data_IF_624592143664
#
_entry.id   IF_624592143664
#
_cell.length_a   1.000
_cell.length_b   1.000
_cell.length_c   1.000
_cell.angle_alpha   90.00
_cell.angle_beta   90.00
_cell.angle_gamma   90.00
#
_symmetry.space_group_name_H-M   'P 1'
#
loop_
_entity.id
_entity.type
_entity.pdbx_description
1 polymer ?
#
# COMPACT_ATOMS: atom_id res chain seq x y z
N UNK A 1 13.40 33.14 1.89
CA UNK A 1 11.65 33.32 2.57
C UNK A 1 11.69 31.75 3.01
N UNK A 2 10.73 31.48 4.31
CA UNK A 2 9.69 30.23 3.93
C UNK A 2 8.94 29.56 3.48
N UNK A 3 8.59 28.62 2.38
CA UNK A 3 7.10 28.27 1.64
C UNK A 3 6.60 27.50 2.67
N UNK A 4 5.58 28.26 2.50
CA UNK A 4 4.47 28.24 3.56
C UNK A 4 3.31 27.51 2.43
N UNK A 5 1.61 26.73 3.21
CA UNK A 5 0.68 25.69 2.03
C UNK A 5 0.21 27.44 2.23
N UNK A 6 -0.76 27.28 0.98
CA UNK A 6 -1.66 28.53 0.31
C UNK A 6 -3.01 27.83 0.73
N UNK A 7 -3.22 26.32 0.36
CA UNK A 7 -4.29 25.74 -0.37
C UNK A 7 -4.01 24.29 -0.29
N UNK A 8 -5.25 23.27 0.29
CA UNK A 8 -5.14 22.45 0.07
C UNK A 8 -7.07 21.87 -0.72
N UNK A 9 -6.62 20.99 -1.60
CA UNK A 9 -8.17 20.52 -2.21
C UNK A 9 -8.03 19.11 -2.12
N UNK A 10 -9.32 18.35 -1.71
CA UNK A 10 -9.49 17.36 -2.31
C UNK A 10 -10.68 16.72 -3.13
N UNK A 11 -10.50 15.80 -3.69
CA UNK A 11 -11.51 15.27 -4.96
C UNK A 11 -12.18 13.52 -4.80
N UNK A 12 -13.21 13.29 -4.65
CA UNK A 12 -13.25 12.03 -4.49
C UNK A 12 -13.58 11.40 -6.29
N UNK A 13 -13.22 10.56 -6.26
CA UNK A 13 -13.43 9.55 -7.62
C UNK A 13 -13.67 8.03 -7.35
N UNK A 14 -14.57 7.81 -8.32
CA UNK A 14 -14.85 6.33 -8.44
C UNK A 14 -14.37 5.69 -9.55
N UNK A 15 -13.19 4.92 -9.64
CA UNK A 15 -12.33 4.24 -10.71
C UNK A 15 -12.90 2.84 -10.62
N UNK A 16 -13.40 2.61 -12.49
CA UNK A 16 -13.28 1.34 -12.64
C UNK A 16 -11.73 0.70 -12.23
N UNK A 17 -12.37 -0.90 -11.58
CA UNK A 17 -11.55 -1.74 -12.13
C UNK A 17 -10.75 -2.29 -13.05
N UNK A 18 -9.62 -2.64 -13.72
CA UNK A 18 -9.74 -3.44 -15.10
C UNK A 18 -9.62 -4.63 -14.71
N UNK A 19 -9.81 -5.35 -13.31
CA UNK A 19 -10.23 -6.91 -12.95
C UNK A 19 -10.53 -6.50 -11.63
N UNK A 20 -12.01 -6.51 -11.52
CA UNK A 20 -12.58 -7.03 -10.45
C UNK A 20 -12.41 -7.62 -9.14
N UNK A 21 -12.02 -7.61 -8.00
CA UNK A 21 -11.04 -8.58 -7.07
C UNK A 21 -12.58 -8.98 -5.97
N UNK A 22 -12.43 -10.44 -5.74
CA UNK A 22 -12.85 -10.89 -5.19
C UNK A 22 -12.21 -11.63 -3.58
N UNK A 23 -12.10 -11.22 -2.50
CA UNK A 23 -11.84 -11.35 -1.25
C UNK A 23 -12.63 -12.24 -0.65
N UNK A 24 -12.28 -12.59 0.50
CA UNK A 24 -12.82 -13.03 1.49
C UNK A 24 -13.63 -12.06 2.81
N UNK A 25 -13.16 -10.64 2.39
CA UNK A 25 -13.63 -9.62 2.87
C UNK A 25 -15.02 -8.94 2.04
N UNK A 26 -14.80 -9.64 0.66
CA UNK A 26 -16.40 -8.89 0.13
C UNK A 26 -15.66 -8.51 -1.48
N UNK A 27 -16.33 -7.99 -2.49
CA UNK A 27 -15.98 -7.68 -3.96
C UNK A 27 -15.64 -6.31 -4.04
N UNK A 28 -14.49 -5.74 -4.80
CA UNK A 28 -14.06 -4.60 -5.29
C UNK A 28 -14.63 -4.44 -7.27
N UNK A 29 -15.42 -3.76 -7.06
CA UNK A 29 -15.58 -3.33 -8.45
C UNK A 29 -14.73 -1.87 -9.41
N UNK A 30 -14.47 -0.93 -8.10
CA UNK A 30 -14.34 0.37 -8.57
C UNK A 30 -13.85 0.63 -7.33
N UNK A 31 -12.77 1.41 -8.03
CA UNK A 31 -11.82 1.79 -6.10
C UNK A 31 -12.25 3.47 -6.35
N UNK A 32 -12.64 3.61 -5.00
CA UNK A 32 -13.24 4.68 -4.39
C UNK A 32 -11.40 5.53 -3.71
N UNK A 33 -10.91 6.51 -4.33
CA UNK A 33 -9.64 7.74 -4.54
C UNK A 33 -10.30 8.70 -3.77
N UNK A 34 -9.08 9.61 -2.71
CA UNK A 34 -9.56 10.97 -2.48
C UNK A 34 -8.41 11.69 -3.27
N UNK A 35 -8.24 11.89 -4.15
CA UNK A 35 -7.20 12.79 -4.83
C UNK A 35 -6.74 14.18 -3.96
N UNK A 36 -5.88 14.77 -3.43
CA UNK A 36 -5.26 15.59 -2.72
C UNK A 36 -4.51 16.51 -3.33
N UNK A 37 -4.88 17.57 -3.38
CA UNK A 37 -3.81 19.01 -4.12
C UNK A 37 -3.24 19.74 -2.96
N UNK A 38 -1.94 19.94 -2.74
CA UNK A 38 -1.24 20.90 -1.56
C UNK A 38 -0.23 22.13 -2.33
N UNK A 39 -1.20 23.10 -2.37
CA UNK A 39 -0.70 24.07 -3.26
C UNK A 39 0.45 24.91 -1.78
N UNK A 40 1.55 25.92 -2.41
CA UNK A 40 2.64 26.39 -1.68
C UNK A 40 2.62 27.61 -2.05
N UNK A 41 3.40 28.75 -1.73
CA UNK A 41 3.92 30.03 -1.69
C UNK A 41 5.35 29.85 -2.83
N UNK A 42 5.73 28.94 -2.79
CA UNK A 42 6.79 28.56 -4.15
C UNK A 42 6.47 28.21 -5.32
N UNK A 43 4.79 28.27 -5.73
CA UNK A 43 4.22 27.75 -6.89
C UNK A 43 4.01 26.44 -7.26
N UNK A 44 4.77 25.34 -6.26
CA UNK A 44 5.06 24.07 -6.45
C UNK A 44 3.39 23.64 -6.07
N UNK A 45 2.57 22.42 -6.38
CA UNK A 45 2.14 21.78 -6.16
C UNK A 45 2.24 20.10 -5.32
N UNK A 46 1.97 19.98 -4.46
CA UNK A 46 2.56 18.97 -3.77
C UNK A 46 0.46 17.65 -4.20
N UNK A 47 1.44 16.74 -4.56
CA UNK A 47 0.18 15.60 -4.79
C UNK A 47 0.23 14.39 -4.05
N UNK A 48 -0.82 13.72 -3.59
CA UNK A 48 -0.80 12.48 -2.93
C UNK A 48 -2.92 11.60 -3.37
N UNK A 49 -3.07 10.54 -3.18
CA UNK A 49 -4.19 10.42 -3.03
C UNK A 49 -4.23 9.06 -2.12
N UNK A 50 -5.45 8.87 -1.29
CA UNK A 50 -6.14 7.85 -0.48
C UNK A 50 -6.90 7.06 -0.91
N UNK A 51 -6.64 5.57 -0.38
CA UNK A 51 -7.85 4.10 -0.90
C UNK A 51 -9.01 4.34 -0.42
N UNK A 52 -9.68 5.14 -0.20
CA UNK A 52 -11.33 4.77 0.73
C UNK A 52 -11.88 4.00 1.05
N UNK A 53 -11.32 2.54 0.56
CA UNK A 53 -11.62 1.07 0.88
C UNK A 53 -13.40 1.07 0.45
N UNK A 54 -14.49 1.93 0.73
CA UNK A 54 -15.48 1.81 0.20
C UNK A 54 -16.05 3.19 0.10
N UNK A 55 -16.88 3.02 -1.37
CA UNK A 55 -17.46 4.58 -1.74
C UNK A 55 -17.85 5.17 -0.25
N UNK A 56 -18.66 4.35 1.03
CA UNK A 56 -19.08 5.14 1.66
C UNK A 56 -18.45 6.00 2.58
N UNK A 57 -17.32 5.92 2.36
CA UNK A 57 -15.98 6.81 3.51
C UNK A 57 -15.64 8.02 2.35
N UNK A 58 -16.23 8.25 1.30
CA UNK A 58 -15.53 9.08 0.15
C UNK A 58 -15.70 10.56 0.66
N UNK A 59 -16.86 10.63 0.98
CA UNK A 59 -17.37 11.89 0.94
C UNK A 59 -17.02 12.59 2.72
N UNK A 60 -16.74 12.18 3.95
CA UNK A 60 -16.30 12.03 5.12
C UNK A 60 -15.14 12.38 4.70
N UNK A 61 -14.25 11.75 4.23
CA UNK A 61 -12.69 11.51 3.74
C UNK A 61 -11.99 13.30 3.08
N UNK A 62 -13.41 13.33 2.37
CA UNK A 62 -13.16 14.74 1.77
C UNK A 62 -13.45 15.77 2.45
N UNK A 63 -14.56 15.73 3.77
CA UNK A 63 -15.31 16.65 4.26
C UNK A 63 -14.18 16.96 5.23
N UNK A 64 -13.13 16.11 5.72
CA UNK A 64 -12.20 15.97 6.70
C UNK A 64 -10.87 16.78 6.20
N UNK A 65 -10.33 16.05 5.26
CA UNK A 65 -9.28 17.18 4.56
C UNK A 65 -9.98 18.57 4.61
N UNK A 66 -10.83 19.04 3.84
CA UNK A 66 -11.56 20.45 4.06
C UNK A 66 -11.26 21.10 5.00
N UNK A 67 -11.76 20.20 6.27
CA UNK A 67 -11.57 21.15 7.68
C UNK A 67 -10.47 21.55 7.81
N UNK A 68 -9.52 20.15 8.06
CA UNK A 68 -7.94 20.14 8.20
C UNK A 68 -7.33 20.94 7.24
N UNK A 69 -7.51 21.45 5.59
CA UNK A 69 -6.96 22.93 5.12
C UNK A 69 -7.09 24.26 6.03
N UNK A 70 -7.94 24.45 6.85
CA UNK A 70 -8.24 25.64 7.33
C UNK A 70 -7.17 25.79 8.70
N UNK A 71 -6.40 24.44 8.82
CA UNK A 71 -5.18 24.67 10.03
C UNK A 71 -3.97 24.55 9.06
N UNK A 72 -3.40 24.33 8.04
CA UNK A 72 -2.54 24.13 7.35
C UNK A 72 -2.33 25.82 6.42
N UNK A 73 -3.38 26.26 6.25
CA UNK A 73 -2.85 27.63 4.97
C UNK A 73 -2.05 28.41 5.54
N UNK A 74 -1.36 28.56 5.73
CA UNK A 74 -0.16 30.05 5.95
C UNK A 74 1.02 28.62 7.06
N UNK A 75 0.73 27.88 7.52
CA UNK A 75 1.51 27.22 7.88
C UNK A 75 3.21 26.63 7.21
N UNK A 76 4.29 26.78 7.73
CA UNK A 76 5.42 26.44 6.94
C UNK A 76 5.38 24.93 6.04
N UNK A 77 5.85 24.95 4.94
CA UNK A 77 6.15 23.62 4.35
C UNK A 77 7.03 23.14 4.91
N UNK A 78 6.70 21.99 6.40
CA UNK A 78 7.95 21.29 7.20
C UNK A 78 7.22 19.84 7.71
N UNK A 79 6.87 18.66 6.81
CA UNK A 79 6.28 17.65 6.99
C UNK A 79 6.33 16.88 8.39
N UNK A 80 6.98 16.79 9.00
CA UNK A 80 7.60 16.67 10.44
C UNK A 80 7.03 17.58 11.53
N UNK A 81 6.82 19.18 11.30
CA UNK A 81 6.49 19.70 12.18
C UNK A 81 4.64 19.59 12.02
N UNK A 82 3.93 19.83 10.63
CA UNK A 82 2.50 19.68 10.02
C UNK A 82 2.36 18.11 11.13
N UNK A 83 2.87 17.24 10.84
CA UNK A 83 2.35 16.02 11.47
C UNK A 83 2.73 15.90 12.54
N UNK A 84 3.26 16.58 13.52
CA UNK A 84 3.03 16.91 15.03
C UNK A 84 1.94 17.82 15.08
N UNK A 85 1.92 18.77 14.81
CA UNK A 85 0.89 19.69 14.88
C UNK A 85 -0.48 19.07 14.92
N UNK A 86 -0.77 18.39 13.63
CA UNK A 86 -2.37 17.55 13.23
C UNK A 86 -2.04 16.65 14.24
N UNK A 87 -1.28 15.91 14.76
CA UNK A 87 -1.14 14.56 15.44
C UNK A 87 -2.10 15.33 16.88
N UNK A 88 -0.95 16.24 17.40
CA UNK A 88 -1.87 16.93 18.58
C UNK A 88 -2.89 16.96 19.11
N UNK A 89 -3.54 17.77 17.01
CA UNK A 89 -4.91 18.38 17.48
C UNK A 89 -5.94 17.14 17.70
N UNK A 90 -5.32 16.31 16.92
CA UNK A 90 -6.25 14.65 17.33
C UNK A 90 -6.05 13.58 18.63
N UNK A 91 -5.09 13.67 19.17
CA UNK A 91 -4.40 13.31 20.34
C UNK A 91 -6.31 12.68 20.96
N UNK A 92 -7.10 13.29 21.21
CA UNK A 92 -8.16 12.44 22.18
C UNK A 92 -9.12 12.02 21.22
N UNK A 93 -9.54 12.27 19.73
CA UNK A 93 -10.23 11.72 19.07
C UNK A 93 -9.43 10.08 18.45
N UNK A 94 -7.97 9.97 18.68
CA UNK A 94 -7.02 9.05 17.98
C UNK A 94 -6.69 9.59 16.33
N UNK A 95 -5.95 8.94 16.13
CA UNK A 95 -5.00 8.70 14.55
C UNK A 95 -5.25 7.88 13.80
N UNK A 96 -6.30 6.91 14.07
CA UNK A 96 -6.39 5.43 13.81
C UNK A 96 -7.78 6.00 12.26
N UNK A 97 -7.91 4.63 11.24
CA UNK A 97 -8.79 5.05 10.40
C UNK A 97 -8.57 6.31 9.95
N UNK A 98 -9.69 7.05 9.20
CA UNK A 98 -10.14 7.85 8.52
C UNK A 98 -9.22 9.80 8.81
N UNK A 99 -9.05 9.82 10.27
CA UNK A 99 -8.44 10.67 10.68
C UNK A 99 -7.08 10.25 10.40
N UNK A 100 -6.36 9.22 10.74
CA UNK A 100 -4.82 8.53 10.22
C UNK A 100 -4.29 8.83 8.58
N UNK A 101 -5.87 8.49 7.72
CA UNK A 101 -5.46 8.46 6.60
C UNK A 101 -5.33 9.50 5.69
N UNK A 102 -6.53 10.81 6.34
CA UNK A 102 -6.08 11.91 6.21
C UNK A 102 -4.90 12.53 6.00
N UNK A 103 -4.00 12.35 7.42
CA UNK A 103 -3.03 13.22 7.81
C UNK A 103 -1.88 12.24 7.13
N UNK A 104 -1.66 10.94 6.81
CA UNK A 104 -1.12 10.66 5.99
C UNK A 104 -1.26 11.44 4.25
N UNK A 105 -2.43 11.66 3.89
CA UNK A 105 -2.07 11.97 2.55
C UNK A 105 -1.80 13.52 2.80
N UNK A 106 -2.02 14.18 3.20
CA UNK A 106 -1.30 15.85 3.12
C UNK A 106 -0.17 15.06 4.19
N UNK A 107 0.32 14.34 4.78
CA UNK A 107 1.89 14.28 5.27
C UNK A 107 2.48 13.45 3.62
N UNK A 108 2.14 13.08 2.75
CA UNK A 108 3.08 12.71 1.14
C UNK A 108 2.66 13.79 0.39
N UNK A 109 1.47 14.19 0.47
CA UNK A 109 1.58 15.63 -0.65
C UNK A 109 2.35 17.10 -0.18
N UNK A 110 2.57 17.43 1.03
CA UNK A 110 3.84 17.70 1.68
C UNK A 110 5.63 17.77 0.81
N UNK A 111 5.59 16.26 1.10
CA UNK A 111 6.93 15.35 0.88
C UNK A 111 6.96 16.03 -0.44
N UNK A 112 6.02 15.67 -1.45
CA UNK A 112 5.89 15.22 -2.94
C UNK A 112 6.39 16.96 -3.18
N UNK A 113 5.10 18.13 -2.31
CA UNK A 113 5.52 19.45 -2.83
C UNK A 113 7.23 20.05 -2.20
N UNK A 114 7.65 19.26 -1.62
CA UNK A 114 9.09 19.62 -1.08
C UNK A 114 10.16 18.76 -2.12
N UNK A 115 10.02 17.96 -2.78
CA UNK A 115 10.64 17.10 -3.44
C UNK A 115 10.47 17.75 -4.98
N UNK A 116 9.32 18.22 -5.28
CA UNK A 116 8.88 19.23 -6.72
C UNK A 116 9.66 20.70 -6.46
N UNK A 117 9.75 21.44 -4.86
CA UNK A 117 10.59 22.74 -5.05
C UNK A 117 12.21 22.38 -5.49
N UNK A 118 12.53 21.25 -4.60
CA UNK A 118 14.12 21.23 -4.61
C UNK A 118 14.37 20.09 -6.29
N UNK A 119 13.67 20.21 -6.99
CA UNK A 119 13.80 19.99 -8.46
C UNK A 119 14.16 18.46 -8.93
N UNK A 120 13.77 17.33 -7.58
CA UNK A 120 14.42 16.00 -7.54
C UNK A 120 12.93 15.07 -7.18
N UNK A 121 13.53 14.02 -7.34
CA UNK A 121 12.69 12.99 -6.84
C UNK A 121 12.54 12.58 -5.63
N UNK A 122 11.36 12.31 -4.71
CA UNK A 122 11.23 12.41 -3.45
C UNK A 122 12.60 10.94 -2.80
N UNK A 123 12.58 10.06 -3.29
CA UNK A 123 13.80 9.18 -3.31
C UNK A 123 15.43 9.95 -2.79
N UNK A 124 15.58 11.03 -3.77
CA UNK A 124 16.53 11.76 -3.51
C UNK A 124 16.82 12.43 -2.63
N UNK A 125 15.85 13.25 -2.94
CA UNK A 125 15.39 14.41 -1.67
C UNK A 125 15.37 13.49 0.18
N UNK A 126 14.89 12.38 0.27
CA UNK A 126 15.21 11.27 1.13
C UNK A 126 16.75 10.89 1.61
N UNK A 127 17.74 11.15 0.89
CA UNK A 127 18.85 11.21 1.01
C UNK A 127 19.20 9.85 0.38
N UNK A 128 18.41 8.75 -0.59
CA UNK A 128 18.51 8.17 -1.62
C UNK A 128 19.26 8.14 -2.99
N UNK A 129 19.02 6.54 -3.57
CA UNK A 129 19.37 6.62 -4.95
C UNK A 129 17.85 6.21 -5.84
N UNK A 130 17.74 6.32 -7.19
CA UNK A 130 16.75 5.54 -7.64
C UNK A 130 17.06 4.35 -8.24
N UNK A 131 16.97 2.96 -8.24
CA UNK A 131 17.23 1.97 -8.42
C UNK A 131 15.75 1.26 -8.49
N UNK A 132 15.76 0.36 -9.76
CA UNK A 132 14.82 -0.23 -9.79
C UNK A 132 14.15 -1.36 -8.24
N UNK A 133 13.24 -1.33 -8.38
CA UNK A 133 13.31 -2.22 -7.16
C UNK A 133 11.92 -3.48 -7.56
N UNK A 134 12.19 -4.56 -6.99
CA UNK A 134 11.37 -5.86 -7.35
C UNK A 134 10.12 -6.30 -7.19
N UNK A 135 9.01 -5.67 -7.68
CA UNK A 135 8.02 -5.91 -7.65
C UNK A 135 7.32 -7.00 -8.30
N UNK A 136 5.52 -7.67 -7.39
CA UNK A 136 4.61 -8.71 -7.27
C UNK A 136 3.94 -8.20 -8.24
N UNK A 137 2.98 -9.09 -9.16
CA UNK A 137 1.92 -8.09 -9.78
C UNK A 137 0.34 -8.42 -8.56
N UNK A 138 -0.06 -7.67 -8.05
CA UNK A 138 -1.13 -7.65 -7.46
C UNK A 138 -2.42 -7.25 -8.02
N UNK A 139 -2.77 -7.80 -8.75
CA UNK A 139 -3.93 -6.94 -10.05
C UNK A 139 -5.37 -7.58 -9.94
N UNK A 140 -4.53 -8.83 -9.09
CA UNK A 140 -6.04 -9.73 -9.47
C UNK A 140 -5.97 -10.89 -8.69
N UNK A 141 -6.03 -12.37 -9.20
CA UNK A 141 -5.96 -13.50 -8.59
C UNK A 141 -7.32 -13.37 -7.62
N UNK A 142 -8.76 -13.16 -7.87
CA UNK A 142 -9.28 -13.16 -6.52
C UNK A 142 -9.87 -14.37 -6.23
N UNK A 143 -11.08 -14.49 -5.06
CA UNK A 143 -11.52 -15.82 -4.98
C UNK A 143 -12.68 -15.69 -6.22
N UNK A 144 -11.80 -16.50 -7.40
CA UNK A 144 -12.51 -16.83 -8.88
C UNK A 144 -12.75 -18.23 -9.20
N UNK A 145 -12.28 -19.69 -8.45
CA UNK A 145 -12.16 -20.90 -8.80
C UNK A 145 -10.69 -21.35 -9.61
N UNK A 146 -10.49 -22.04 -9.57
CA UNK A 146 -8.93 -22.21 -10.19
C UNK A 146 -8.95 -22.05 -11.55
N UNK A 147 -9.88 -22.72 -11.97
CA UNK A 147 -9.52 -22.71 -13.96
C UNK A 147 -9.41 -20.92 -14.22
N UNK A 148 -10.00 -20.35 -13.66
CA UNK A 148 -9.83 -18.72 -13.77
C UNK A 148 -8.88 -17.90 -13.21
N UNK A 149 -8.51 -18.21 -11.99
CA UNK A 149 -7.49 -18.41 -11.69
C UNK A 149 -5.73 -18.32 -12.53
N UNK A 150 -5.62 -19.37 -13.11
CA UNK A 150 -4.87 -20.13 -13.89
C UNK A 150 -4.81 -19.13 -15.19
N UNK A 151 -6.28 -19.38 -15.82
CA UNK A 151 -6.00 -18.33 -16.91
C UNK A 151 -5.26 -16.94 -16.71
N UNK A 152 -5.65 -16.21 -15.40
CA UNK A 152 -5.32 -14.80 -15.26
C UNK A 152 -4.10 -14.45 -14.87
N UNK A 153 -3.71 -15.61 -14.40
CA UNK A 153 -2.22 -15.48 -13.85
C UNK A 153 -1.02 -15.56 -14.69
N UNK A 154 -1.34 -16.12 -15.95
CA UNK A 154 -0.67 -16.12 -17.27
C UNK A 154 -0.22 -14.83 -17.90
N UNK A 155 -1.54 -13.83 -17.63
CA UNK A 155 -1.92 -12.78 -18.07
C UNK A 155 -1.23 -11.45 -17.53
N UNK A 156 -1.31 -11.96 -16.09
CA UNK A 156 -0.56 -10.86 -14.88
C UNK A 156 0.81 -11.04 -15.07
N UNK A 157 1.63 -12.42 -15.22
CA UNK A 157 3.20 -12.70 -15.76
C UNK A 157 3.08 -12.20 -16.91
N UNK A 158 3.04 -11.88 -17.68
CA UNK A 158 2.77 -11.45 -18.74
C UNK A 158 3.16 -9.79 -19.16
N UNK A 159 2.52 -9.06 -18.45
CA UNK A 159 2.45 -8.00 -18.36
C UNK A 159 3.47 -7.24 -17.25
N UNK A 160 4.48 -6.07 -17.78
CA UNK A 160 5.37 -6.23 -16.94
C UNK A 160 6.38 -7.14 -17.00
N UNK A 161 6.02 -8.58 -17.07
CA UNK A 161 7.02 -9.68 -17.47
C UNK A 161 7.74 -9.75 -15.84
N UNK A 162 6.22 -9.71 -15.17
CA UNK A 162 6.78 -9.96 -13.67
C UNK A 162 7.34 -11.58 -12.99
N UNK A 163 8.05 -11.82 -11.81
CA UNK A 163 8.43 -13.07 -11.69
C UNK A 163 7.48 -13.51 -10.56
N UNK A 164 6.78 -13.04 -10.02
CA UNK A 164 5.95 -13.03 -8.65
C UNK A 164 4.40 -12.47 -8.98
N UNK A 165 4.06 -13.45 -8.40
CA UNK A 165 1.83 -12.67 -8.45
C UNK A 165 1.69 -13.28 -6.60
N UNK A 166 0.30 -12.40 -6.46
CA UNK A 166 -0.63 -12.50 -5.02
C UNK A 166 -1.63 -13.27 -5.61
N UNK A 167 -1.87 -14.68 -4.86
CA UNK A 167 -3.11 -15.11 -4.71
C UNK A 167 -3.47 -15.19 -3.60
N UNK A 168 -5.10 -14.88 -3.84
CA UNK A 168 -6.06 -14.56 -2.47
C UNK A 168 -6.35 -15.85 -2.20
N UNK A 169 -6.27 -16.55 -1.22
CA UNK A 169 -6.94 -17.38 -0.85
C UNK A 169 -8.35 -17.15 0.39
N UNK A 170 -8.43 -18.34 1.37
CA UNK A 170 -9.80 -18.08 2.19
C UNK A 170 -11.13 -18.65 1.53
N UNK A 171 -11.23 -19.34 0.37
CA UNK A 171 -12.61 -20.25 0.05
C UNK A 171 -12.79 -20.85 1.31
N UNK A 172 -14.20 -21.32 1.34
CA UNK A 172 -14.93 -22.00 2.75
C UNK A 172 -14.10 -23.53 3.33
N UNK A 173 -13.34 -23.94 2.12
CA UNK A 173 -12.44 -25.04 2.63
C UNK A 173 -11.08 -25.02 2.19
N UNK A 174 -9.92 -25.56 2.88
CA UNK A 174 -8.92 -25.91 2.47
C UNK A 174 -8.52 -26.40 0.76
N UNK A 175 -9.54 -27.52 0.87
CA UNK A 175 -9.43 -28.35 -0.18
C UNK A 175 -9.49 -27.47 -1.85
N UNK A 176 -10.50 -26.32 -1.77
CA UNK A 176 -10.59 -25.13 -2.50
C UNK A 176 -9.38 -24.68 -2.67
N UNK A 177 -8.66 -24.36 -1.35
CA UNK A 177 -7.35 -23.06 -1.37
C UNK A 177 -6.42 -23.93 -1.92
N UNK A 178 -6.34 -25.24 -1.59
CA UNK A 178 -4.72 -25.99 -2.76
C UNK A 178 -5.36 -26.43 -3.77
N UNK A 179 -6.61 -26.54 -4.28
CA UNK A 179 -7.12 -26.99 -5.82
C UNK A 179 -6.64 -25.65 -6.94
N UNK A 180 -6.58 -24.53 -5.64
CA UNK A 180 -6.76 -23.09 -6.47
C UNK A 180 -5.00 -22.92 -6.69
N UNK A 181 -4.52 -23.33 -5.83
CA UNK A 181 -2.80 -22.99 -5.84
C UNK A 181 -2.28 -23.92 -6.42
N UNK A 182 -2.50 -25.27 -6.58
CA UNK A 182 -1.98 -26.13 -7.47
C UNK A 182 -2.28 -25.93 -9.03
N UNK A 183 -3.75 -25.85 -9.41
CA UNK A 183 -4.08 -25.49 -10.66
C UNK A 183 -3.32 -23.56 -11.38
N UNK A 184 -2.95 -22.72 -10.01
CA UNK A 184 -1.84 -21.95 -10.62
C UNK A 184 -0.58 -22.06 -11.36
N UNK A 185 0.20 -23.02 -9.87
CA UNK A 185 1.50 -23.68 -10.09
C UNK A 185 1.58 -24.33 -11.29
N UNK A 186 0.22 -24.84 -11.61
CA UNK A 186 0.56 -25.86 -13.42
C UNK A 186 0.85 -25.24 -14.46
N UNK A 187 0.70 -23.84 -14.36
CA UNK A 187 0.54 -23.03 -15.43
C UNK A 187 1.70 -21.85 -15.60
N UNK A 188 1.92 -21.64 -14.14
CA UNK A 188 3.05 -20.56 -14.15
C UNK A 188 4.74 -21.08 -14.83
N UNK A 189 5.25 -20.24 -14.73
CA UNK A 189 6.73 -20.66 -15.64
C UNK A 189 7.53 -20.75 -14.18
N UNK A 190 8.51 -21.90 -14.42
CA UNK A 190 9.36 -22.58 -13.21
C UNK A 190 9.84 -21.00 -12.78
N UNK A 191 9.68 -21.55 -11.51
CA UNK A 191 10.94 -19.87 -10.27
C UNK A 191 9.94 -19.25 -10.71
N UNK A 192 8.77 -19.11 -11.02
CA UNK A 192 7.70 -17.93 -10.59
C UNK A 192 7.28 -17.98 -8.39
N UNK A 193 7.14 -17.02 -8.09
CA UNK A 193 7.30 -17.15 -6.52
C UNK A 193 5.58 -16.78 -6.59
N UNK A 194 5.07 -16.78 -5.75
CA UNK A 194 3.51 -16.99 -5.88
C UNK A 194 3.64 -16.71 -3.89
N UNK A 195 3.05 -15.52 -3.76
CA UNK A 195 2.63 -15.02 -2.56
C UNK A 195 0.97 -15.62 -1.97
N UNK A 196 0.55 -15.67 -1.13
CA UNK A 196 -0.83 -15.86 -0.78
C UNK A 196 -1.37 -14.77 0.08
N UNK A 197 -2.69 -14.02 0.06
CA UNK A 197 -3.24 -13.14 1.21
C UNK A 197 -4.52 -14.27 1.47
N UNK A 198 -5.12 -14.11 2.72
CA UNK A 198 -5.96 -14.69 3.35
C UNK A 198 -7.47 -13.33 3.66
N UNK A 199 -6.69 -11.92 3.77
CA UNK A 199 -7.33 -10.67 4.15
C UNK A 199 -8.37 -11.02 5.52
N UNK A 200 -7.61 -11.84 6.29
CA UNK A 200 -8.03 -11.60 8.04
C UNK A 200 -9.07 -12.79 7.80
N UNK A 201 -8.89 -13.46 7.06
CA UNK A 201 -10.09 -14.65 7.15
C UNK A 201 -10.34 -15.89 7.79
N UNK A 202 -9.39 -16.16 8.73
CA UNK A 202 -9.08 -17.25 9.30
C UNK A 202 -8.95 -17.00 11.22
N UNK A 203 -9.32 -17.95 11.80
CA UNK A 203 -8.93 -18.02 13.06
C UNK A 203 -7.79 -18.24 12.82
N UNK A 204 -6.68 -18.09 14.55
CA UNK A 204 -5.26 -18.35 14.32
C UNK A 204 -5.02 -19.85 14.56
N UNK A 205 -6.17 -20.59 15.28
CA UNK A 205 -5.95 -22.18 14.86
C UNK A 205 -6.56 -22.70 13.52
N UNK A 206 -7.09 -21.78 12.55
CA UNK A 206 -7.33 -22.20 11.09
C UNK A 206 -6.49 -22.26 10.26
N UNK A 207 -6.03 -20.79 10.69
CA UNK A 207 -4.91 -20.49 9.60
C UNK A 207 -3.63 -21.71 10.40
N UNK A 208 -2.98 -21.55 10.99
CA UNK A 208 -2.03 -23.00 11.48
C UNK A 208 -2.63 -24.58 10.73
N UNK A 209 -4.06 -24.67 10.65
CA UNK A 209 -4.32 -26.43 10.43
C UNK A 209 -3.93 -25.83 8.85
N UNK A 210 -4.28 -24.88 7.99
CA UNK A 210 -4.33 -24.80 6.62
C UNK A 210 -2.71 -24.63 6.09
N UNK A 211 -2.02 -23.95 7.03
CA UNK A 211 -0.81 -23.42 5.99
C UNK A 211 0.24 -24.54 6.60
N UNK A 212 -0.23 -25.46 7.55
CA UNK A 212 1.10 -26.48 8.08
C UNK A 212 0.88 -27.45 6.32
N UNK A 213 -0.47 -26.94 5.66
CA UNK A 213 -0.82 -27.73 4.34
C UNK A 213 0.25 -27.54 3.31
N UNK A 214 -0.10 -25.92 3.79
CA UNK A 214 0.38 -24.61 2.46
C UNK A 214 2.41 -24.95 2.17
N UNK A 215 2.67 -25.20 3.67
CA UNK A 215 3.78 -25.15 3.99
C UNK A 215 4.92 -26.41 3.13
N UNK A 216 3.74 -27.23 2.42
CA UNK A 216 4.89 -27.81 1.27
C UNK A 216 4.37 -27.62 -0.09
N UNK A 217 3.71 -26.46 -0.05
CA UNK A 217 3.50 -25.57 -1.50
C UNK A 217 4.06 -24.64 -1.77
N UNK A 218 5.29 -24.54 -1.19
CA UNK A 218 6.15 -23.65 -1.92
C UNK A 218 5.83 -22.35 -1.85
N UNK A 219 5.06 -21.51 -1.02
CA UNK A 219 4.76 -20.13 -1.21
C UNK A 219 6.02 -19.04 -0.74
N UNK A 220 5.94 -18.02 -1.20
CA UNK A 220 6.83 -16.94 -0.70
C UNK A 220 6.77 -16.63 0.67
N UNK A 221 4.93 -16.26 0.96
CA UNK A 221 4.88 -16.02 1.95
C UNK A 221 3.34 -16.13 1.77
N UNK A 222 2.58 -16.09 3.20
CA UNK A 222 1.18 -16.41 3.45
C UNK A 222 0.82 -14.99 4.16
N UNK A 223 -0.28 -14.03 3.76
CA UNK A 223 -0.18 -12.87 4.23
C UNK A 223 -1.61 -12.63 4.68
N UNK A 224 -1.77 -12.19 6.34
CA UNK A 224 -2.82 -11.76 6.86
C UNK A 224 -3.84 -12.93 6.90
N UNK A 225 -3.68 -13.97 7.60
CA UNK A 225 -3.97 -15.26 7.71
C UNK A 225 -4.94 -14.95 9.12
N UNK A 226 -4.74 -14.33 10.24
CA UNK A 226 -5.71 -13.90 10.99
C UNK A 226 -5.76 -12.26 10.95
N UNK A 227 -7.09 -11.66 12.24
CA UNK A 227 -7.08 -10.57 12.36
C UNK A 227 -6.04 -9.61 12.00
N UNK A 228 -6.02 -8.48 11.94
CA UNK A 228 -4.72 -7.72 12.12
C UNK A 228 -4.26 -7.11 13.18
N UNK A 229 -5.53 -7.02 14.19
CA UNK A 229 -5.43 -6.45 15.38
C UNK A 229 -4.58 -7.49 16.61
N UNK A 230 -5.08 -8.64 16.28
CA UNK A 230 -4.63 -9.48 16.56
C UNK A 230 -2.92 -10.44 16.66
N UNK A 231 -2.23 -9.26 17.07
CA UNK A 231 -1.19 -9.74 17.05
C UNK A 231 -0.61 -10.86 17.85
N UNK A 232 -1.37 -11.54 18.60
CA UNK A 232 -0.54 -12.57 19.72
C UNK A 232 -1.04 -14.14 18.20
N UNK A 233 -2.31 -13.99 18.42
CA UNK A 233 -2.76 -14.66 16.83
C UNK A 233 -1.82 -14.81 15.92
N UNK A 234 -1.55 -13.67 15.35
CA UNK A 234 -0.68 -13.76 14.50
C UNK A 234 1.29 -14.14 14.44
N UNK A 235 1.22 -14.02 15.69
CA UNK A 235 2.50 -14.67 16.00
C UNK A 235 2.26 -16.49 16.58
N UNK A 236 1.43 -16.88 17.06
CA UNK A 236 1.24 -17.97 16.80
C UNK A 236 1.01 -18.86 15.22
N UNK A 237 1.13 -17.71 14.87
CA UNK A 237 0.82 -18.81 13.20
C UNK A 237 2.12 -18.46 12.86
N UNK A 238 2.94 -17.63 12.86
CA UNK A 238 4.20 -17.62 12.52
C UNK A 238 5.08 -18.36 13.23
N UNK A 239 5.03 -18.53 14.43
CA UNK A 239 5.93 -19.81 14.72
C UNK A 239 5.54 -21.26 14.67
N UNK A 240 4.69 -21.33 14.33
CA UNK A 240 3.63 -23.06 13.90
C UNK A 240 4.04 -22.90 12.50
N UNK A 241 4.08 -22.06 11.25
CA UNK A 241 4.55 -22.40 10.09
C UNK A 241 6.19 -22.17 9.79
N UNK A 242 6.47 -22.88 8.89
CA UNK A 242 7.80 -22.67 7.54
C UNK A 242 7.81 -21.60 6.90
N UNK A 243 6.39 -21.47 6.19
CA UNK A 243 6.57 -20.76 5.04
C UNK A 243 6.17 -18.99 6.11
N UNK A 244 6.81 -18.08 5.52
CA UNK A 244 7.09 -16.76 6.43
C UNK A 244 5.41 -16.09 6.10
N UNK A 245 5.13 -15.65 7.50
CA UNK A 245 3.57 -14.72 7.40
C UNK A 245 4.28 -13.24 7.28
N UNK A 246 3.45 -12.62 6.46
CA UNK A 246 3.66 -11.27 6.05
C UNK A 246 2.40 -10.48 6.67
N UNK A 247 2.09 -9.77 7.40
CA UNK A 247 1.29 -8.78 7.98
C UNK A 247 2.14 -6.90 7.82
N UNK A 248 0.53 -5.97 7.68
CA UNK A 248 1.52 -5.00 7.88
C UNK A 248 0.63 -3.97 7.30
N UNK A 249 -0.15 -4.30 6.93
CA UNK A 249 -0.83 -3.05 5.54
C UNK A 249 -2.46 -2.60 6.51
N UNK A 250 -2.48 -3.14 8.20
CA UNK A 250 -3.07 -2.43 8.53
C UNK A 250 -2.79 -1.65 9.95
N UNK A 251 -1.63 -1.72 9.67
CA UNK A 251 -0.46 -0.87 10.98
C UNK A 251 -0.80 0.30 10.91
N UNK A 252 -1.39 0.61 11.99
CA UNK A 252 -1.74 2.09 12.43
C UNK A 252 -0.65 3.11 12.63
N UNK A 253 0.20 3.24 12.13
CA UNK A 253 1.54 3.85 12.52
C UNK A 253 2.75 3.16 12.94
N UNK A 254 3.69 4.20 13.24
CA UNK A 254 5.27 3.28 13.45
C UNK A 254 5.38 2.18 14.58
N UNK A 255 4.50 3.25 15.71
CA UNK A 255 4.12 2.31 16.91
C UNK A 255 3.49 1.03 16.99
N UNK A 256 2.23 0.72 16.16
CA UNK A 256 1.60 -0.72 15.58
C UNK A 256 2.37 -1.49 15.60
N UNK A 257 3.42 -1.29 14.15
CA UNK A 257 4.05 -2.09 13.41
C UNK A 257 5.48 -2.42 14.69
N UNK A 258 5.29 -1.38 15.54
CA UNK A 258 6.96 -2.21 16.65
C UNK A 258 6.02 -2.71 17.65
N UNK A 259 4.54 -2.66 18.14
CA UNK A 259 4.35 -3.49 19.15
C UNK A 259 4.04 -5.20 18.14
N UNK A 260 4.03 -5.07 16.79
CA UNK A 260 3.85 -6.60 16.29
C UNK A 260 5.10 -6.91 16.19
N UNK A 261 5.64 -6.23 15.84
CA UNK A 261 7.15 -7.09 15.96
C UNK A 261 8.39 -7.69 17.38
N UNK A 262 7.26 -6.61 18.20
CA UNK A 262 8.16 -6.76 19.59
C UNK A 262 7.47 -8.58 19.89
N UNK A 263 5.67 -8.92 19.10
CA UNK A 263 5.32 -9.53 19.51
C UNK A 263 5.56 -10.96 18.81
N UNK A 264 6.62 -10.91 17.85
CA UNK A 264 6.59 -11.83 17.10
C UNK A 264 5.78 -12.14 15.81
N UNK A 265 4.81 -11.11 15.50
CA UNK A 265 3.62 -11.50 14.64
C UNK A 265 3.64 -11.94 13.52
N UNK A 266 5.04 -11.43 12.51
CA UNK A 266 5.59 -11.80 11.33
C UNK A 266 7.00 -11.82 11.22
N UNK A 267 6.94 -12.16 10.44
CA UNK A 267 8.21 -12.72 9.52
C UNK A 267 8.68 -11.78 8.36
N UNK A 268 7.74 -11.07 7.50
CA UNK A 268 7.74 -10.03 6.43
C UNK A 268 6.69 -8.89 7.41
N UNK A 269 7.54 -7.90 7.26
CA UNK A 269 6.56 -6.18 7.37
C UNK A 269 6.14 -5.88 6.11
N UNK A 270 4.40 -5.44 5.61
CA UNK A 270 4.25 -4.71 4.79
C UNK A 270 3.52 -3.63 4.84
N UNK A 271 3.72 -2.32 5.42
CA UNK A 271 3.05 -1.33 6.14
C UNK A 271 2.89 -0.69 4.40
N UNK A 272 1.37 -0.23 4.65
CA UNK A 272 0.93 0.64 3.91
C UNK A 272 1.19 2.14 4.03
N UNK A 273 1.70 2.49 2.59
CA UNK A 273 1.60 4.40 2.97
C UNK A 273 0.97 5.27 3.75
N UNK A 274 -0.76 4.65 3.39
CA UNK A 274 -1.65 5.59 3.81
C UNK A 274 -1.97 4.95 5.57
N UNK A 275 -1.41 4.21 6.08
CA UNK A 275 -1.78 3.77 7.47
C UNK A 275 -0.83 4.06 8.36
N UNK A 276 0.40 3.98 7.83
CA UNK A 276 2.02 3.78 8.31
C UNK A 276 1.72 5.55 8.70
N UNK A 277 1.42 6.66 8.12
CA UNK A 277 2.00 7.66 8.83
C UNK A 277 2.25 8.47 7.44
N UNK A 278 1.98 8.31 5.82
CA UNK A 278 3.03 8.92 5.09
C UNK A 278 4.26 8.76 4.70
N UNK A 279 5.00 9.53 4.25
CA UNK A 279 6.51 9.57 3.98
C UNK A 279 7.13 9.27 5.51
N UNK A 280 6.76 10.69 6.28
CA UNK A 280 7.33 10.69 7.51
C UNK A 280 7.19 9.30 8.59
N UNK A 281 5.81 9.28 8.50
CA UNK A 281 5.85 7.47 9.34
C UNK A 281 6.65 6.32 8.74
N UNK A 282 6.83 5.84 7.37
CA UNK A 282 7.15 5.36 6.45
C UNK A 282 8.69 5.40 7.15
N UNK A 283 9.53 6.81 6.72
CA UNK A 283 10.59 6.54 7.61
C UNK A 283 11.24 6.11 8.90
N UNK A 284 10.29 6.41 9.86
CA UNK A 284 10.05 5.92 11.20
C UNK A 284 10.08 4.27 11.31
N UNK A 285 8.98 3.51 10.23
CA UNK A 285 8.61 2.30 10.62
C UNK A 285 10.02 1.51 9.94
N UNK A 286 10.86 2.14 8.79
CA UNK A 286 11.80 2.00 8.03
C UNK A 286 13.02 0.95 9.03
N UNK A 287 13.37 2.50 9.68
CA UNK A 287 14.34 2.55 10.96
C UNK A 287 13.85 1.60 12.30
N UNK A 288 12.66 1.17 12.17
CA UNK A 288 12.23 0.14 13.01
C UNK A 288 12.82 -1.62 12.58
N UNK A 289 12.18 -1.61 10.92
CA UNK A 289 12.30 -2.83 10.51
C UNK A 289 13.83 -3.11 10.60
N UNK A 290 15.04 -2.02 10.34
CA UNK A 290 16.18 -2.26 10.10
C UNK A 290 16.56 -2.50 11.32
N UNK A 291 16.29 -1.60 12.76
CA UNK A 291 16.39 -2.11 13.86
C UNK A 291 16.51 -3.71 14.25
N UNK A 292 15.08 -4.31 13.82
CA UNK A 292 14.56 -6.22 13.58
C UNK A 292 15.61 -6.71 12.88
N UNK A 293 16.51 -5.94 11.85
CA UNK A 293 16.44 -7.27 10.85
C UNK A 293 15.47 -7.80 9.94
N UNK A 294 14.31 -6.87 10.00
CA UNK A 294 13.15 -6.94 9.51
C UNK A 294 12.49 -6.74 7.97
N UNK A 295 12.91 -7.72 6.83
CA UNK A 295 12.33 -7.63 5.79
C UNK A 295 11.12 -6.65 5.83
N UNK A 296 11.29 -6.05 4.45
CA UNK A 296 10.02 -4.58 4.68
C UNK A 296 9.62 -4.41 3.05
N UNK A 297 8.48 -4.94 3.02
CA UNK A 297 7.52 -4.95 1.42
C UNK A 297 6.41 -3.99 1.30
N UNK A 298 5.55 -3.18 0.83
CA UNK A 298 4.82 -2.30 0.44
C UNK A 298 3.50 -2.98 0.32
N UNK A 299 2.65 -2.19 1.21
CA UNK A 299 1.13 -2.69 0.83
C UNK A 299 0.64 -1.25 -0.10
N UNK A 300 0.14 -1.06 -1.56
CA UNK A 300 -0.50 -0.60 -2.44
C UNK A 300 0.74 0.86 -2.73
N UNK A 301 -0.35 1.93 -3.31
CA UNK A 301 0.40 3.16 -3.77
C UNK A 301 1.72 3.12 -3.73
N UNK A 302 1.81 2.70 -5.47
CA UNK A 302 3.57 1.94 -5.79
C UNK A 302 3.79 3.11 -6.50
N UNK A 303 3.20 4.24 -6.65
CA UNK A 303 4.11 5.69 -6.78
C UNK A 303 4.78 6.30 -5.57
N UNK A 304 4.69 6.11 -4.84
CA UNK A 304 5.10 6.78 -3.47
C UNK A 304 5.76 5.59 -2.61
N UNK A 305 5.56 4.63 -2.74
CA UNK A 305 6.23 3.33 -2.42
C UNK A 305 7.24 3.07 -3.04
N UNK A 306 7.79 2.91 -4.51
CA UNK A 306 8.91 2.74 -4.47
C UNK A 306 9.73 3.50 -4.85
N UNK A 307 9.22 4.93 -3.81
CA UNK A 307 10.43 6.02 -4.03
C UNK A 307 10.98 5.99 -2.24
N UNK A 308 9.92 5.16 -1.71
CA UNK A 308 10.03 4.84 -0.15
C UNK A 308 10.73 3.54 0.04
N UNK A 309 10.94 2.60 -1.02
CA UNK A 309 11.56 1.62 -1.15
C UNK A 309 12.87 1.77 -1.33
N UNK A 310 13.37 3.01 -2.09
CA UNK A 310 14.82 3.25 -2.48
C UNK A 310 15.56 3.65 -1.19
N UNK A 311 15.14 4.26 -0.11
CA UNK A 311 15.70 4.23 1.50
C UNK A 311 15.31 3.58 2.32
N UNK A 312 14.55 2.45 2.17
CA UNK A 312 14.30 1.90 3.32
C UNK A 312 15.76 0.18 3.31
N UNK A 313 16.36 0.27 4.10
CA UNK A 313 17.86 -0.48 4.26
C UNK A 313 16.92 -1.69 4.02
N UNK A 314 15.85 -2.49 4.76
CA UNK A 314 15.24 -3.95 4.28
C UNK A 314 14.62 -4.05 3.38
N UNK A 315 14.38 -3.35 2.07
CA UNK A 315 13.63 -3.59 1.41
C UNK A 315 13.53 -4.93 0.71
N UNK A 316 12.28 -5.21 0.54
CA UNK A 316 12.02 -6.42 0.09
C UNK A 316 11.13 -6.59 -1.16
N UNK A 317 9.81 -6.63 -1.04
CA UNK A 317 8.88 -6.21 -2.35
C UNK A 317 7.90 -5.20 -2.40
N UNK A 318 7.83 -4.48 -3.62
CA UNK A 318 6.72 -3.90 -4.01
C UNK A 318 5.83 -4.49 -4.72
N UNK A 319 4.78 -4.02 -3.79
CA UNK A 319 3.41 -4.86 -3.96
C UNK A 319 2.64 -3.67 -5.71
N UNK A 320 2.78 -4.69 -6.75
CA UNK A 320 2.38 -3.51 -7.60
C UNK A 320 0.19 -3.66 -8.25
N UNK A 321 0.16 -2.66 -7.92
CA UNK A 321 -1.63 -2.39 -8.17
C UNK A 321 -1.60 -1.28 -9.50
N UNK A 322 -2.75 -1.68 -10.19
CA UNK A 322 -3.03 -0.16 -11.60
C UNK A 322 -4.52 0.31 -11.50
N UNK A 323 -4.68 0.20 -9.52
CA UNK A 323 -5.85 1.05 -8.91
C UNK A 323 -6.21 2.59 -9.49
N UNK A 324 -4.55 3.24 -9.30
CA UNK A 324 -4.92 4.98 -9.77
C UNK A 324 -4.45 5.23 -11.12
N UNK A 325 -4.11 3.90 -12.02
CA UNK A 325 -3.37 4.35 -13.26
C UNK A 325 -4.44 4.98 -14.24
N UNK A 326 -5.79 4.93 -14.06
CA UNK A 326 -6.69 5.66 -14.99
C UNK A 326 -6.63 6.59 -15.05
N UNK A 327 -6.70 7.68 -13.50
CA UNK A 327 -6.37 8.84 -12.98
C UNK A 327 -5.14 9.73 -13.01
N UNK A 328 -3.97 8.77 -13.30
CA UNK A 328 -3.22 9.12 -13.44
C UNK A 328 -2.36 9.34 -14.53
N UNK A 329 -1.58 10.91 -15.01
CA UNK A 329 -1.23 11.47 -16.29
C UNK A 329 0.01 10.49 -16.71
N UNK A 330 0.62 9.83 -15.58
CA UNK A 330 1.57 8.77 -16.10
C UNK A 330 1.68 7.73 -15.00
N UNK A 331 1.84 6.72 -15.29
CA UNK A 331 1.58 5.11 -14.20
C UNK A 331 2.82 4.97 -14.06
N UNK A 332 3.22 4.59 -12.77
CA UNK A 332 4.60 4.15 -12.48
C UNK A 332 4.89 3.08 -13.19
N UNK A 333 6.10 2.83 -14.32
CA UNK A 333 6.54 1.54 -15.06
C UNK A 333 7.16 0.35 -14.42
N UNK A 334 6.53 -0.20 -14.80
CA UNK A 334 7.15 -1.85 -14.60
C UNK A 334 7.73 -2.44 -15.83
N UNK A 335 8.74 -2.70 -15.47
CA UNK A 335 10.18 -3.26 -16.66
C UNK A 335 10.67 -4.20 -16.32
N UNK A 336 10.55 -6.37 -16.43
CA UNK A 336 11.27 -7.03 -16.25
C UNK A 336 10.83 -7.63 -14.83
N UNK A 337 9.56 -7.09 -14.17
CA UNK A 337 9.54 -7.40 -12.62
C UNK A 337 9.69 -6.79 -11.84
N UNK A 338 10.07 -5.15 -12.66
CA UNK A 338 10.81 -4.57 -11.28
C UNK A 338 9.93 -2.67 -11.84
N UNK A 339 9.78 -2.28 -10.80
CA UNK A 339 9.53 -0.61 -10.35
C UNK A 339 10.57 0.27 -11.06
N UNK A 340 10.32 1.06 -11.97
CA UNK A 340 11.31 1.64 -12.65
C UNK A 340 11.00 3.25 -12.17
N UNK A 341 11.54 3.72 -11.63
CA UNK A 341 11.18 4.99 -10.79
C UNK A 341 11.45 6.33 -12.06
N UNK A 342 10.63 7.38 -12.44
CA UNK A 342 11.14 8.10 -13.17
C UNK A 342 11.92 9.54 -12.40
N UNK A 343 13.16 10.05 -13.25
CA UNK A 343 13.80 10.94 -12.94
C UNK A 343 13.30 12.43 -12.98
N UNK A 344 12.32 12.55 -12.09
CA UNK A 344 11.52 13.91 -12.04
C UNK A 344 11.28 13.95 -10.52
N UNK A 345 10.89 15.71 -10.92
CA UNK A 345 10.88 16.03 -9.21
C UNK A 345 9.40 15.48 -8.71
N UNK A 346 9.54 15.27 -7.10
CA UNK A 346 8.21 14.62 -6.51
C UNK A 346 8.56 12.99 -6.71
N UNK A 347 7.01 12.86 -6.45
CA UNK A 347 6.70 11.40 -6.59
C UNK A 347 6.42 10.73 -8.00
N UNK A 348 6.23 11.65 -8.68
CA UNK A 348 5.74 11.34 -10.33
C UNK A 348 3.89 10.79 -9.98
N UNK A 349 3.19 11.54 -8.79
CA UNK A 349 1.94 11.35 -8.86
C UNK A 349 1.56 12.90 -9.45
N UNK A 350 0.74 12.51 -10.57
CA UNK A 350 0.28 13.89 -11.33
C UNK A 350 -1.15 13.21 -12.05
N UNK A 351 -2.27 14.18 -12.29
CA UNK A 351 -3.17 14.09 -12.87
C UNK A 351 -3.73 13.75 -13.86
N UNK A 352 -3.93 12.85 -14.28
CA UNK A 352 -5.07 12.71 -15.86
C UNK A 352 -6.58 13.82 -15.74
N UNK A 353 -6.34 15.29 -15.97
CA UNK A 353 -7.89 16.10 -15.10
C UNK A 353 -8.77 15.34 -16.04
N UNK A 354 -8.82 14.69 -17.46
CA UNK A 354 -9.90 14.61 -17.64
C UNK A 354 -10.93 13.02 -17.84
N UNK A 355 -9.82 12.52 -17.33
CA UNK A 355 -10.26 11.20 -16.86
C UNK A 355 -10.85 11.64 -15.11
N UNK A 356 -9.81 12.62 -14.21
CA UNK A 356 -10.69 12.88 -13.09
C UNK A 356 -11.70 13.06 -13.00
N UNK A 357 -12.38 14.33 -14.10
CA UNK A 357 -13.57 14.53 -14.27
C UNK A 357 -14.89 13.66 -15.00
N UNK A 358 -14.34 12.97 -15.38
CA UNK A 358 -15.15 12.00 -15.64
C UNK A 358 -15.36 11.16 -14.48
N UNK A 359 -14.77 10.46 -13.62
CA UNK A 359 -14.72 9.88 -12.62
C UNK A 359 -15.13 10.42 -11.35
N UNK A 360 -15.49 11.59 -11.19
CA UNK A 360 -15.83 12.62 -10.26
C UNK A 360 -16.65 11.81 -9.71
N UNK A 361 -16.99 11.75 -8.27
CA UNK A 361 -17.66 11.14 -7.60
C UNK A 361 -18.45 11.64 -6.66
N UNK A 362 -19.75 12.56 -6.53
CA UNK A 362 -20.53 13.95 -6.45
C UNK A 362 -21.25 13.37 -5.14
#
# INVERSE_FOLDING_TARGET
MTTTITSLTARAVLVPMSRPLQTSSGSITKVPLVLIDLATSAGAVGHSYLFAVTPLALKSTVAQLTDMATLLVGQPLAPYDLELMLSKRFTLLGTNGTVGMALSGIDMAAWDAQARIAGQPLARLLGGSLKPIPAYNSCGLGLMGPEKVAVEAIELLGKGRFSAVKLRLGYPTLEEDVATLLALQEVIPAGTLVMSDYNQALTPAEAIRRGLVLDEMNLAWIEEPTRADDHAGNAMVAVALRTPVQIGENFWGPRDMGRALRAGACDYAMPDAERIGGVSGWMRAAAIADAHAMPMSTHLFPEVSSHLMCVTPTAHWLEYVDWANPVLASPLEIREGHAIIADAPGTGVAWNEAAVAKYLYS
#
